data_IF_876370510216
#
_entry.id   IF_876370510216
#
_cell.length_a   1.000
_cell.length_b   1.000
_cell.length_c   1.000
_cell.angle_alpha   90.00
_cell.angle_beta   90.00
_cell.angle_gamma   90.00
#
_symmetry.space_group_name_H-M   'P 1'
#
loop_
_entity.id
_entity.type
_entity.pdbx_description
1 polymer ?
#
# COMPACT_ATOMS: atom_id res chain seq x y z
N UNK A 1 4.45 -13.06 8.92
CA UNK A 1 4.81 -12.17 8.07
C UNK A 1 4.57 -10.62 8.38
N UNK A 2 6.01 -9.72 8.79
CA UNK A 2 5.95 -8.47 9.19
C UNK A 2 6.12 -7.36 8.06
N UNK A 3 5.56 -6.87 7.12
CA UNK A 3 5.62 -5.96 6.15
C UNK A 3 6.07 -4.73 6.16
N UNK A 4 7.19 -4.44 7.16
CA UNK A 4 7.31 -3.29 8.28
C UNK A 4 7.76 -2.31 7.26
N UNK A 5 8.02 -2.68 5.83
CA UNK A 5 8.55 -1.56 4.99
C UNK A 5 7.89 -2.13 3.50
N UNK A 6 6.72 -1.55 3.05
CA UNK A 6 6.41 -1.46 1.47
C UNK A 6 6.74 -0.35 0.81
N UNK A 7 8.18 -1.02 -0.31
CA UNK A 7 8.65 0.08 -1.46
C UNK A 7 8.57 0.04 -2.59
N UNK A 8 7.88 0.58 -3.32
CA UNK A 8 7.81 0.81 -4.50
C UNK A 8 6.83 -0.95 -5.11
N UNK A 9 7.19 -1.90 -5.64
CA UNK A 9 6.62 -3.00 -6.11
C UNK A 9 5.92 -4.04 -4.81
N UNK A 10 6.70 -4.00 -3.96
CA UNK A 10 5.89 -4.47 -2.71
C UNK A 10 4.62 -3.78 -2.67
N UNK A 11 4.27 -2.65 -2.65
CA UNK A 11 3.55 -1.36 -2.03
C UNK A 11 2.56 -1.74 -3.50
N UNK A 12 2.51 -2.42 -4.64
CA UNK A 12 1.83 -2.45 -5.68
C UNK A 12 0.95 -3.58 -5.43
N UNK A 13 1.70 -4.62 -5.15
CA UNK A 13 1.63 -6.20 -4.59
C UNK A 13 0.46 -6.18 -3.26
N UNK A 14 0.79 -5.47 -2.73
CA UNK A 14 -0.33 -5.10 -1.29
C UNK A 14 -1.24 -4.42 -1.84
N UNK A 15 -1.57 -3.63 -2.27
CA UNK A 15 -2.67 -2.68 -3.12
C UNK A 15 -3.31 -4.11 -3.58
N UNK A 16 -2.49 -4.14 -4.39
CA UNK A 16 -3.66 -5.63 -5.40
C UNK A 16 -4.18 -6.80 -4.38
N UNK A 17 -3.58 -7.41 -3.39
CA UNK A 17 -3.98 -8.29 -2.74
C UNK A 17 -4.92 -7.33 -1.47
N UNK A 18 -5.25 -5.98 -1.36
CA UNK A 18 -5.79 -5.54 -0.44
C UNK A 18 -7.23 -4.89 -0.84
N UNK A 19 -6.93 -4.29 -2.51
CA UNK A 19 -8.30 -3.89 -3.00
C UNK A 19 -8.49 -4.87 -3.67
N UNK A 20 -8.27 -5.71 -4.33
CA UNK A 20 -8.68 -7.27 -5.71
C UNK A 20 -9.49 -6.08 -6.56
N UNK A 21 -10.37 -6.67 -6.65
CA UNK A 21 -11.39 -6.40 -8.07
C UNK A 21 -11.43 -4.90 -7.56
N UNK A 22 -11.78 -3.70 -6.66
CA UNK A 22 -12.14 -2.53 -6.59
C UNK A 22 -11.63 -1.44 -7.05
N UNK A 23 -10.24 -2.09 -7.59
CA UNK A 23 -9.27 -1.68 -7.93
C UNK A 23 -8.47 -0.13 -7.14
N UNK A 24 -7.45 0.15 -7.29
CA UNK A 24 -6.72 1.79 -6.49
C UNK A 24 -6.09 2.63 -6.78
N UNK A 25 -6.02 3.11 -6.34
CA UNK A 25 -4.62 4.47 -7.02
C UNK A 25 -3.58 4.60 -6.09
N UNK A 26 -2.64 4.72 -7.14
CA UNK A 26 -1.19 4.64 -7.05
C UNK A 26 -0.57 5.97 -6.51
N UNK A 27 -0.49 6.73 -5.43
CA UNK A 27 -0.18 7.89 -5.09
C UNK A 27 1.36 7.86 -4.66
N UNK A 28 2.54 7.50 -5.37
CA UNK A 28 3.70 7.58 -5.04
C UNK A 28 4.17 8.42 -3.54
N UNK A 29 3.69 9.62 -3.90
CA UNK A 29 4.21 11.09 -2.65
C UNK A 29 3.14 10.03 -1.16
N UNK A 30 2.17 9.74 -1.24
CA UNK A 30 1.82 9.44 0.36
C UNK A 30 1.89 8.26 0.69
N UNK A 31 2.01 6.97 -0.49
CA UNK A 31 1.66 5.65 0.17
C UNK A 31 3.21 5.74 0.17
N UNK A 32 4.78 5.93 -0.26
CA UNK A 32 5.99 5.85 0.02
C UNK A 32 6.29 6.70 1.36
N UNK A 33 5.88 7.48 1.53
CA UNK A 33 6.20 8.08 2.65
C UNK A 33 5.36 7.20 4.28
N UNK A 34 4.22 6.65 4.08
CA UNK A 34 3.20 6.04 5.36
C UNK A 34 4.11 4.65 5.21
N UNK A 35 4.56 3.89 3.62
CA UNK A 35 4.93 2.67 3.73
C UNK A 35 6.07 2.11 3.56
N UNK A 36 6.81 3.26 3.30
CA UNK A 36 8.19 2.64 2.60
C UNK A 36 8.98 3.35 4.12
N UNK A 37 8.96 4.39 4.35
CA UNK A 37 9.44 5.09 5.21
C UNK A 37 8.76 4.96 6.82
N UNK A 38 7.74 4.31 6.91
CA UNK A 38 6.90 3.71 7.59
C UNK A 38 6.77 2.37 7.86
N UNK A 39 6.17 1.73 9.20
CA UNK A 39 5.46 0.47 9.21
C UNK A 39 3.79 0.58 8.05
N UNK A 40 3.52 0.21 7.15
CA UNK A 40 2.03 0.41 6.50
C UNK A 40 1.47 -0.53 7.25
N UNK A 41 -0.01 0.12 7.62
CA UNK A 41 -0.73 -1.15 8.20
C UNK A 41 -2.25 -1.31 7.17
N UNK A 42 -2.25 -2.54 7.27
CA UNK A 42 -3.64 -2.67 6.65
C UNK A 42 -4.64 -1.42 5.93
N UNK A 43 -4.84 -0.78 6.76
CA UNK A 43 -6.35 0.15 6.70
C UNK A 43 -5.65 1.10 5.92
N UNK A 44 -4.30 1.55 5.73
CA UNK A 44 -3.36 2.50 5.34
C UNK A 44 -3.57 2.31 3.46
N UNK A 45 -3.20 1.05 3.39
CA UNK A 45 -3.64 0.21 1.79
C UNK A 45 -5.41 0.21 1.44
N UNK A 46 -6.21 -0.29 2.53
CA UNK A 46 -7.44 0.36 1.82
C UNK A 46 -7.66 1.89 1.46
N UNK A 47 -7.24 2.76 1.91
CA UNK A 47 -7.60 4.28 1.94
C UNK A 47 -7.13 4.26 0.67
N UNK A 48 -6.71 3.48 0.08
CA UNK A 48 -6.13 3.82 -1.72
C UNK A 48 -6.63 2.87 -2.68
N UNK A 49 -7.62 1.95 -1.90
CA UNK A 49 -8.58 1.32 -2.71
C UNK A 49 -9.86 2.22 -3.26
N UNK A 50 -10.22 2.21 -4.50
CA UNK A 50 -11.74 3.14 -4.84
C UNK A 50 -12.87 2.23 -4.49
#
# INVERSE_FOLDING_TARGET
ADPQHLCGSHLVDALYLVCGDRGFFYNPKGIVEQCCHRPCNIRVLENYCN
#
